data_IF_048980569314
#
_entry.id   IF_048980569314
#
_cell.length_a   1.000
_cell.length_b   1.000
_cell.length_c   1.000
_cell.angle_alpha   90.00
_cell.angle_beta   90.00
_cell.angle_gamma   90.00
#
_symmetry.space_group_name_H-M   'P 1'
#
loop_
_entity.id
_entity.type
_entity.pdbx_description
1 polymer ?
#
# COMPACT_ATOMS: atom_id res chain seq x y z
N UNK A 1 3.78 54.81 -0.86
CA UNK A 1 2.89 54.06 0.80
C UNK A 1 3.96 52.82 0.39
N UNK A 2 4.91 52.31 1.32
CA UNK A 2 5.52 51.01 1.02
C UNK A 2 4.51 49.57 2.40
N UNK A 3 4.65 48.64 1.66
CA UNK A 3 4.06 48.04 2.85
C UNK A 3 5.41 47.00 3.39
N UNK A 4 5.58 47.53 4.70
CA UNK A 4 6.30 46.96 5.56
C UNK A 4 5.98 45.86 6.01
N UNK A 5 6.62 44.44 4.88
CA UNK A 5 5.59 42.94 5.89
C UNK A 5 6.96 42.64 6.75
N UNK A 6 6.74 42.54 7.95
CA UNK A 6 7.51 42.20 9.08
C UNK A 6 7.68 40.73 8.77
N UNK A 7 8.79 40.16 8.63
CA UNK A 7 9.32 38.39 8.67
C UNK A 7 8.93 38.20 10.12
N UNK A 8 8.53 37.19 10.30
CA UNK A 8 8.48 36.12 11.69
C UNK A 8 9.90 35.78 11.74
N UNK A 9 10.28 36.15 13.15
CA UNK A 9 11.66 35.02 13.55
C UNK A 9 11.54 33.75 13.36
N UNK A 10 12.29 33.42 13.00
CA UNK A 10 12.67 31.61 12.62
C UNK A 10 12.44 31.22 13.86
N UNK A 11 13.20 31.54 14.85
CA UNK A 11 12.65 31.36 16.68
C UNK A 11 11.98 30.76 17.12
N UNK A 12 10.71 31.51 16.41
CA UNK A 12 9.20 30.83 16.63
C UNK A 12 8.64 29.49 16.13
N UNK A 13 9.57 29.16 14.95
CA UNK A 13 8.86 27.82 14.35
C UNK A 13 9.21 26.43 15.27
N UNK A 14 8.23 26.01 16.03
CA UNK A 14 8.32 24.78 16.68
C UNK A 14 8.43 23.63 15.70
N UNK A 15 9.86 22.72 15.38
CA UNK A 15 9.67 21.80 14.08
C UNK A 15 9.72 21.01 15.09
N UNK A 16 8.93 19.03 14.40
CA UNK A 16 9.34 18.60 15.12
C UNK A 16 10.66 17.79 14.64
N UNK A 17 12.12 17.73 15.23
CA UNK A 17 13.03 16.65 14.75
C UNK A 17 12.55 15.07 14.03
N UNK A 18 12.47 15.02 12.82
CA UNK A 18 11.85 13.86 12.53
C UNK A 18 13.05 13.05 12.19
N UNK A 19 13.10 11.35 13.23
CA UNK A 19 13.96 10.65 13.12
C UNK A 19 13.88 9.39 11.52
N UNK A 20 14.74 10.35 10.65
CA UNK A 20 15.08 9.69 9.25
C UNK A 20 15.41 7.85 9.50
N UNK A 21 14.41 7.19 8.73
CA UNK A 21 14.35 5.75 9.06
C UNK A 21 15.28 5.55 7.56
N UNK A 22 16.96 5.33 7.91
CA UNK A 22 17.94 4.95 6.69
C UNK A 22 17.64 3.76 6.48
N UNK A 23 17.61 3.26 5.35
CA UNK A 23 16.79 1.57 4.78
C UNK A 23 18.02 1.39 3.89
N UNK A 24 19.17 0.44 4.31
CA UNK A 24 19.38 -0.04 3.38
C UNK A 24 19.06 -0.84 2.92
N UNK A 25 20.87 -1.52 1.78
CA UNK A 25 19.56 -2.85 0.78
C UNK A 25 19.23 -4.01 1.48
N UNK A 26 17.61 -4.03 1.22
CA UNK A 26 17.01 -5.17 2.17
C UNK A 26 17.04 -6.04 1.02
N UNK A 27 17.66 -7.66 1.60
CA UNK A 27 17.42 -8.68 1.03
C UNK A 27 15.69 -9.17 1.40
N UNK A 28 14.84 -8.79 0.59
CA UNK A 28 13.79 -9.03 0.68
C UNK A 28 13.65 -11.25 0.35
N UNK A 29 13.48 -11.55 1.37
CA UNK A 29 13.18 -12.96 1.64
C UNK A 29 11.73 -13.23 1.30
N UNK A 30 11.14 -13.09 0.01
CA UNK A 30 9.89 -13.76 -0.65
C UNK A 30 10.23 -15.10 -0.12
N UNK A 31 9.03 -15.34 0.92
CA UNK A 31 8.10 -16.89 1.28
C UNK A 31 6.86 -16.40 0.42
N UNK A 32 7.49 -16.49 -1.19
CA UNK A 32 6.66 -16.78 -2.33
C UNK A 32 6.66 -18.99 -2.20
N UNK A 33 5.12 -18.81 -0.87
CA UNK A 33 4.71 -19.99 -1.17
C UNK A 33 3.08 -20.17 -2.45
N UNK A 34 3.60 -19.36 -3.73
CA UNK A 34 3.31 -19.71 -4.90
C UNK A 34 3.92 -20.58 -5.70
N UNK A 35 3.99 -21.43 -5.82
CA UNK A 35 4.32 -22.63 -6.51
C UNK A 35 3.65 -22.60 -7.84
N UNK A 36 4.40 -22.17 -8.76
CA UNK A 36 3.80 -22.39 -10.35
C UNK A 36 2.88 -23.17 -10.24
N UNK A 37 1.21 -23.10 -10.02
CA UNK A 37 -0.01 -23.70 -10.61
C UNK A 37 0.02 -23.51 -11.94
N UNK A 38 -0.10 -24.46 -13.03
CA UNK A 38 -0.14 -23.82 -14.35
C UNK A 38 -1.39 -23.40 -14.86
N UNK A 39 -2.86 -23.47 -13.82
CA UNK A 39 -3.34 -22.38 -13.89
C UNK A 39 -3.52 -20.96 -13.28
N UNK A 40 -2.61 -20.39 -13.14
CA UNK A 40 -1.64 -18.96 -12.77
C UNK A 40 -1.21 -18.74 -14.01
N UNK A 41 -0.39 -19.08 -14.50
CA UNK A 41 0.11 -18.73 -15.70
C UNK A 41 -0.93 -18.73 -16.98
N UNK A 42 -1.90 -19.39 -16.76
CA UNK A 42 -3.17 -19.51 -17.84
C UNK A 42 -4.10 -17.97 -17.54
N UNK A 43 -3.93 -17.66 -16.39
CA UNK A 43 -4.83 -16.07 -16.14
C UNK A 43 -4.00 -15.04 -16.50
N UNK A 44 -2.62 -15.19 -15.88
CA UNK A 44 -2.26 -14.49 -16.53
C UNK A 44 -1.88 -13.89 -17.71
N UNK A 45 -1.31 -15.10 -18.64
CA UNK A 45 -1.32 -14.71 -20.17
C UNK A 45 -2.98 -14.21 -20.81
N UNK A 46 -4.34 -14.79 -19.77
CA UNK A 46 -5.57 -14.57 -20.65
C UNK A 46 -5.49 -12.54 -20.00
N UNK A 47 -5.34 -12.04 -19.28
CA UNK A 47 -4.98 -10.78 -18.41
C UNK A 47 -4.06 -9.63 -19.24
N UNK A 48 -3.82 -10.26 -19.85
CA UNK A 48 -2.73 -9.57 -21.23
C UNK A 48 -3.08 -9.38 -22.28
N UNK A 49 -3.23 -7.90 -22.62
CA UNK A 49 -3.53 -7.03 -24.10
C UNK A 49 -2.42 -7.82 -24.84
N UNK A 50 -2.65 -8.50 -26.01
CA UNK A 50 -1.34 -8.86 -27.11
C UNK A 50 -1.98 -8.96 -28.45
N UNK A 51 -3.27 -8.27 -28.68
CA UNK A 51 -3.50 -8.31 -30.01
C UNK A 51 -2.86 -7.62 -30.76
N UNK A 52 -2.14 -6.33 -30.31
CA UNK A 52 -1.56 -5.69 -31.57
C UNK A 52 -0.19 -5.83 -31.65
N UNK A 53 0.35 -6.82 -30.74
CA UNK A 53 1.96 -7.17 -31.26
C UNK A 53 1.98 -8.49 -32.24
N UNK A 54 3.35 -7.92 -32.34
CA UNK A 54 3.95 -9.02 -33.42
C UNK A 54 4.21 -10.21 -33.00
N UNK A 55 4.15 -11.37 -33.74
CA UNK A 55 4.40 -12.46 -33.10
C UNK A 55 5.62 -12.91 -32.43
N UNK A 56 6.86 -12.03 -32.82
CA UNK A 56 8.17 -11.85 -32.39
C UNK A 56 7.59 -11.14 -30.93
N UNK A 57 7.90 -10.21 -30.90
CA UNK A 57 7.65 -9.51 -29.53
C UNK A 57 6.32 -9.99 -28.78
N UNK A 58 5.16 -11.05 -28.91
CA UNK A 58 4.07 -11.78 -28.25
C UNK A 58 5.01 -12.81 -27.66
N UNK A 59 6.01 -13.20 -28.30
CA UNK A 59 6.55 -14.61 -27.76
C UNK A 59 7.22 -14.32 -26.80
N UNK A 60 8.07 -13.45 -27.32
CA UNK A 60 9.17 -12.75 -26.09
C UNK A 60 8.96 -12.14 -24.80
N UNK A 61 7.55 -11.12 -24.93
CA UNK A 61 6.85 -10.67 -23.96
C UNK A 61 6.05 -11.98 -22.87
N UNK A 62 5.90 -12.89 -23.77
CA UNK A 62 5.54 -14.48 -23.05
C UNK A 62 6.34 -15.06 -21.77
N UNK A 63 7.27 -15.07 -22.55
CA UNK A 63 8.20 -15.81 -22.08
C UNK A 63 8.86 -15.20 -20.78
N UNK A 64 9.00 -13.68 -20.65
CA UNK A 64 9.48 -13.08 -19.79
C UNK A 64 8.15 -13.13 -18.33
N UNK A 65 7.08 -12.89 -19.33
CA UNK A 65 6.14 -13.04 -17.80
C UNK A 65 5.69 -14.55 -17.67
N UNK A 66 5.96 -15.12 -17.98
CA UNK A 66 6.04 -17.00 -17.46
C UNK A 66 7.28 -17.25 -16.60
N UNK A 67 8.23 -16.89 -16.76
CA UNK A 67 9.33 -16.51 -16.03
C UNK A 67 9.55 -15.90 -14.65
N UNK A 68 8.79 -14.90 -14.56
CA UNK A 68 8.82 -13.86 -13.40
C UNK A 68 7.27 -13.95 -13.64
N UNK A 69 6.32 -15.66 -13.58
CA UNK A 69 4.83 -15.42 -13.08
C UNK A 69 4.46 -15.12 -11.23
N UNK A 70 5.22 -15.05 -10.46
CA UNK A 70 5.28 -14.57 -8.90
C UNK A 70 5.65 -13.31 -9.06
N UNK A 71 6.04 -12.26 -9.40
CA UNK A 71 5.68 -10.88 -9.39
C UNK A 71 4.35 -10.52 -9.36
N UNK A 72 4.12 -10.71 -10.78
CA UNK A 72 2.45 -10.16 -10.32
C UNK A 72 1.31 -10.66 -10.11
N UNK A 73 0.77 -9.69 -9.02
CA UNK A 73 -0.19 -10.15 -8.15
C UNK A 73 -1.90 -9.99 -9.27
N UNK A 74 -2.24 -11.22 -9.30
CA UNK A 74 -3.55 -11.57 -10.02
C UNK A 74 -4.78 -11.62 -8.92
N UNK A 75 -6.04 -11.29 -9.87
CA UNK A 75 -7.23 -11.10 -8.67
C UNK A 75 -7.70 -12.55 -8.07
N UNK A 76 -7.53 -11.89 -6.43
CA UNK A 76 -7.72 -13.04 -5.58
C UNK A 76 -6.65 -13.34 -5.04
N UNK A 77 -5.10 -12.91 -5.67
CA UNK A 77 -4.22 -13.13 -4.76
C UNK A 77 -3.90 -11.93 -3.29
N UNK A 78 -3.43 -12.49 -2.37
CA UNK A 78 -3.20 -11.57 -1.07
C UNK A 78 -1.87 -10.49 -0.91
N UNK A 79 -2.14 -9.01 -0.75
CA UNK A 79 -1.36 -7.88 -0.98
C UNK A 79 -0.14 -8.31 0.14
N UNK A 80 1.27 -8.90 -0.50
CA UNK A 80 1.90 -8.63 0.39
C UNK A 80 2.66 -7.20 1.24
N UNK A 81 3.21 -7.05 2.00
CA UNK A 81 3.87 -5.34 2.00
C UNK A 81 5.43 -6.00 2.89
N UNK A 82 6.74 -5.19 2.92
CA UNK A 82 7.75 -5.41 2.62
C UNK A 82 8.15 -5.43 4.39
N UNK A 83 8.59 -6.41 5.29
CA UNK A 83 8.80 -6.57 6.66
C UNK A 83 9.99 -5.22 7.02
N UNK A 84 10.55 -4.74 6.30
CA UNK A 84 11.94 -3.76 6.23
C UNK A 84 11.65 -2.87 7.05
N UNK A 85 10.43 -2.10 7.19
CA UNK A 85 9.89 -1.42 7.80
C UNK A 85 8.70 -1.23 8.05
N UNK A 86 7.97 -1.04 9.59
CA UNK A 86 6.67 -0.75 10.53
C UNK A 86 6.69 0.52 10.18
N UNK A 87 5.20 0.84 9.99
CA UNK A 87 4.49 2.39 9.99
C UNK A 87 4.14 2.83 11.46
N UNK A 88 5.22 3.33 12.42
CA UNK A 88 4.80 3.44 13.70
C UNK A 88 4.16 5.24 13.78
N UNK A 89 2.77 5.39 14.69
CA UNK A 89 1.99 6.69 14.52
C UNK A 89 2.20 6.43 15.87
N UNK A 90 3.95 7.86 16.14
CA UNK A 90 4.08 8.31 17.29
C UNK A 90 2.93 9.11 18.27
N UNK A 91 2.43 9.16 19.19
CA UNK A 91 1.44 9.59 19.74
C UNK A 91 2.35 10.51 21.05
N UNK A 92 1.74 11.38 21.64
CA UNK A 92 2.75 12.20 22.82
C UNK A 92 2.16 11.14 24.34
N UNK A 93 3.56 11.26 24.42
CA UNK A 93 3.95 10.37 25.74
C UNK A 93 2.58 10.86 27.18
N UNK A 94 1.90 12.35 26.78
CA UNK A 94 1.24 12.55 27.73
C UNK A 94 -0.30 12.47 27.25
N UNK A 95 -0.54 11.63 26.56
CA UNK A 95 -2.01 11.53 26.00
C UNK A 95 -2.28 10.19 26.63
N UNK A 96 -3.38 9.63 27.16
CA UNK A 96 -4.03 8.63 27.54
C UNK A 96 -4.88 8.22 26.48
N UNK A 97 -4.75 6.46 26.02
CA UNK A 97 -5.59 5.99 25.38
C UNK A 97 -7.22 6.63 25.50
N UNK A 98 -7.85 7.22 24.48
CA UNK A 98 -8.91 8.09 24.16
C UNK A 98 -10.37 6.63 23.86
N UNK A 99 -11.27 6.14 24.47
CA UNK A 99 -12.41 5.69 24.73
C UNK A 99 -13.68 6.04 24.32
N UNK A 100 -14.24 6.85 23.20
CA UNK A 100 -15.69 7.48 22.77
C UNK A 100 -16.49 6.00 22.67
N UNK A 101 -17.77 6.26 22.72
CA UNK A 101 -18.86 5.36 22.43
C UNK A 101 -19.33 6.04 21.04
N UNK A 102 -19.51 4.65 20.05
CA UNK A 102 -19.40 5.71 18.66
C UNK A 102 -21.15 5.84 18.77
N UNK A 103 -21.66 6.88 17.47
CA UNK A 103 -22.67 7.53 17.71
C UNK A 103 -23.35 6.53 17.35
N UNK A 104 -24.82 6.51 17.32
CA UNK A 104 -26.16 6.06 16.93
C UNK A 104 -26.60 6.45 15.16
N UNK A 105 -25.91 5.11 14.54
CA UNK A 105 -26.11 5.25 13.41
C UNK A 105 -27.92 4.85 13.38
N UNK A 106 -28.42 6.30 12.19
CA UNK A 106 -29.63 5.92 11.50
C UNK A 106 -29.80 4.46 10.67
N UNK A 107 -30.90 4.34 10.58
CA UNK A 107 -31.22 2.90 10.36
C UNK A 107 -30.81 2.61 8.66
N UNK A 108 -31.03 3.73 7.94
CA UNK A 108 -30.64 3.54 6.84
C UNK A 108 -29.37 3.56 6.10
N UNK A 109 -28.40 3.77 7.24
CA UNK A 109 -27.23 4.05 6.97
C UNK A 109 -26.49 2.37 7.60
N UNK A 110 -27.17 2.24 8.29
CA UNK A 110 -26.96 0.99 9.38
C UNK A 110 -27.06 -0.40 8.25
N UNK A 111 -28.40 -0.54 7.53
CA UNK A 111 -28.24 -1.61 6.60
C UNK A 111 -27.30 -1.79 5.73
N UNK A 112 -27.19 -0.19 4.89
CA UNK A 112 -25.82 -0.48 3.83
C UNK A 112 -24.53 -0.98 4.29
N UNK A 113 -23.77 -0.92 5.73
CA UNK A 113 -22.41 -0.87 5.67
C UNK A 113 -22.31 -3.04 5.50
N UNK A 114 -21.19 -3.02 4.91
CA UNK A 114 -21.15 -3.94 5.38
C UNK A 114 -20.52 -4.75 6.59
N UNK A 115 -20.02 -3.61 7.37
CA UNK A 115 -19.23 -4.27 8.66
C UNK A 115 -20.37 -3.95 9.38
N UNK A 116 -20.95 -5.10 10.56
CA UNK A 116 -21.88 -5.37 11.76
C UNK A 116 -21.32 -5.11 12.70
N UNK A 117 -21.44 -3.52 13.84
CA UNK A 117 -20.42 -3.36 15.04
C UNK A 117 -21.67 -4.82 16.01
N UNK A 118 -21.11 -5.42 16.48
CA UNK A 118 -21.27 -6.34 17.64
C UNK A 118 -20.78 -5.67 18.89
N UNK A 119 -21.47 -5.17 19.88
CA UNK A 119 -20.80 -4.79 21.00
C UNK A 119 -21.59 -5.41 21.96
#
# INVERSE_FOLDING_TARGET
MELQIQLPNLNQLNYEGYMEATIGTTQISDQSEHQGDSSRITKLQGALRTEHLNTEEKSSLLTICNQYSDLFLLEGDKITATTAVAHEIRTPDAVRPMHDKPYRLPHVIDRKLPIKWRF
#
